data_IF_027274662026
#
_entry.id   IF_027274662026
#
_cell.length_a   1.000
_cell.length_b   1.000
_cell.length_c   1.000
_cell.angle_alpha   90.00
_cell.angle_beta   90.00
_cell.angle_gamma   90.00
#
_symmetry.space_group_name_H-M   'P 1'
#
loop_
_entity.id
_entity.type
_entity.pdbx_description
1 polymer ?
#
# COMPACT_ATOMS: atom_id res chain seq x y z
N UNK A 1 1.50 -36.66 4.32
CA UNK A 1 1.44 -34.68 4.58
C UNK A 1 0.08 -34.41 3.78
N UNK A 2 -1.06 -33.48 5.00
CA UNK A 2 -2.33 -32.98 4.02
C UNK A 2 -1.68 -31.81 3.87
N UNK A 3 -2.34 -32.04 2.12
CA UNK A 3 -2.55 -30.60 1.57
C UNK A 3 -3.25 -29.45 2.23
N UNK A 4 -2.65 -28.60 2.86
CA UNK A 4 -2.93 -27.18 3.39
C UNK A 4 -4.16 -26.83 1.74
N UNK A 5 -5.24 -27.14 2.37
CA UNK A 5 -6.36 -26.40 1.40
C UNK A 5 -6.46 -24.98 1.51
N UNK A 6 -5.96 -24.52 1.01
CA UNK A 6 -5.75 -22.77 0.28
C UNK A 6 -7.00 -22.44 0.77
N UNK A 7 -7.07 -21.68 1.77
CA UNK A 7 -8.31 -20.97 2.58
C UNK A 7 -8.03 -19.27 1.42
N UNK A 8 -9.67 -19.16 0.80
CA UNK A 8 -9.43 -17.83 0.16
C UNK A 8 -8.61 -16.71 0.94
N UNK A 9 -7.98 -16.15 0.16
CA UNK A 9 -7.18 -15.12 0.45
C UNK A 9 -7.82 -13.57 0.22
N UNK A 10 -7.89 -12.18 1.37
CA UNK A 10 -7.05 -13.19 2.72
C UNK A 10 -7.72 -13.74 3.44
N UNK A 11 -7.76 -14.29 4.80
CA UNK A 11 -8.27 -15.28 5.33
C UNK A 11 -8.60 -14.58 6.68
N UNK A 12 -9.87 -14.70 7.40
CA UNK A 12 -10.48 -14.50 8.38
C UNK A 12 -9.80 -13.76 9.50
N UNK A 13 -8.92 -14.85 9.42
CA UNK A 13 -7.32 -14.53 10.79
C UNK A 13 -6.82 -13.41 10.15
N UNK A 14 -6.24 -13.48 9.31
CA UNK A 14 -5.42 -12.25 8.79
C UNK A 14 -6.24 -10.88 8.96
N UNK A 15 -7.16 -10.78 8.24
CA UNK A 15 -8.19 -9.39 8.77
C UNK A 15 -8.33 -9.45 10.12
N UNK A 16 -8.53 -10.80 11.02
CA UNK A 16 -8.82 -10.16 12.63
C UNK A 16 -7.72 -9.60 13.37
N UNK A 17 -6.11 -10.38 13.27
CA UNK A 17 -5.13 -10.10 13.42
C UNK A 17 -5.04 -8.55 12.96
N UNK A 18 -5.11 -8.36 11.65
CA UNK A 18 -4.74 -7.04 11.47
C UNK A 18 -5.70 -5.68 11.89
N UNK A 19 -7.46 -5.96 11.98
CA UNK A 19 -8.20 -4.93 12.82
C UNK A 19 -6.98 -5.20 14.47
N UNK A 20 -7.25 -6.24 14.65
CA UNK A 20 -6.75 -5.88 16.26
C UNK A 20 -5.56 -5.01 16.48
N UNK A 21 -4.09 -5.18 15.28
CA UNK A 21 -2.99 -4.22 15.29
C UNK A 21 -3.27 -3.05 15.23
N UNK A 22 -4.32 -2.75 14.15
CA UNK A 22 -4.99 -1.10 13.86
C UNK A 22 -5.69 -1.04 15.33
N UNK A 23 -6.48 -0.91 15.99
CA UNK A 23 -7.13 -1.00 17.46
C UNK A 23 -6.80 -0.83 18.44
N UNK A 24 -5.15 -1.48 18.80
CA UNK A 24 -4.34 -1.52 19.64
C UNK A 24 -3.30 0.36 19.23
N UNK A 25 -3.47 0.75 18.45
CA UNK A 25 -2.39 1.97 17.67
C UNK A 25 -2.94 3.09 17.29
N UNK A 26 -5.04 3.12 17.29
CA UNK A 26 -5.87 3.58 16.94
C UNK A 26 -6.12 4.82 18.53
N UNK A 27 -6.07 6.00 18.07
CA UNK A 27 -6.41 6.69 19.57
C UNK A 27 -7.71 6.50 20.03
N UNK A 28 -8.58 6.21 19.11
CA UNK A 28 -10.39 5.57 19.63
C UNK A 28 -10.74 4.25 19.54
N UNK A 29 -11.18 3.43 20.90
CA UNK A 29 -11.37 1.84 20.38
C UNK A 29 -12.47 1.38 19.57
N UNK A 30 -12.63 2.86 19.54
CA UNK A 30 -14.56 2.39 19.05
C UNK A 30 -14.61 3.24 17.58
N UNK A 31 -13.23 3.13 16.78
CA UNK A 31 -13.39 3.25 15.47
C UNK A 31 -13.72 1.88 14.45
N UNK A 32 -14.27 2.68 13.37
CA UNK A 32 -14.65 1.74 12.86
C UNK A 32 -13.54 1.05 11.57
N UNK A 33 -12.76 0.27 11.52
CA UNK A 33 -11.59 -0.34 10.69
C UNK A 33 -12.35 -0.68 9.02
N UNK A 34 -11.47 -0.08 8.63
CA UNK A 34 -11.16 0.21 6.75
C UNK A 34 -10.10 -0.22 6.82
N UNK A 35 -10.71 -1.11 5.54
CA UNK A 35 -9.52 -2.17 4.95
C UNK A 35 -9.31 -1.92 3.36
N UNK A 36 -8.23 -2.00 2.92
CA UNK A 36 -8.05 -2.41 1.30
C UNK A 36 -6.82 -3.26 1.55
N UNK A 37 -7.32 -4.31 0.52
CA UNK A 37 -6.66 -5.23 -0.04
C UNK A 37 -6.10 -5.41 -1.67
N UNK A 38 -4.66 -5.45 -1.70
CA UNK A 38 -4.54 -5.18 -2.99
C UNK A 38 -3.28 -6.35 -3.42
N UNK A 39 -3.72 -6.90 -4.28
CA UNK A 39 -3.27 -8.94 -4.59
C UNK A 39 -1.74 -8.13 -5.14
N UNK A 40 -0.83 -9.32 -5.43
CA UNK A 40 0.21 -9.57 -5.94
C UNK A 40 -0.18 -9.88 -7.11
N UNK A 41 0.53 -9.61 -8.13
CA UNK A 41 0.64 -9.52 -9.79
C UNK A 41 1.87 -10.70 -9.95
N UNK A 42 1.29 -11.79 -11.07
CA UNK A 42 2.71 -12.25 -11.90
C UNK A 42 2.42 -12.01 -13.64
N UNK A 43 3.05 -12.13 -14.38
CA UNK A 43 3.29 -11.88 -15.97
C UNK A 43 4.11 -13.07 -16.73
N UNK A 44 3.20 -14.47 -17.29
CA UNK A 44 3.65 -15.32 -17.58
C UNK A 44 4.00 -15.12 -19.13
N UNK A 45 3.82 -14.14 -20.00
CA UNK A 45 4.55 -13.59 -21.03
C UNK A 45 4.61 -11.80 -21.08
N UNK A 46 5.23 -11.84 -21.77
CA UNK A 46 5.55 -10.41 -22.04
C UNK A 46 6.05 -9.61 -20.73
N UNK A 47 7.33 -10.28 -20.31
CA UNK A 47 7.78 -9.80 -19.02
C UNK A 47 8.86 -8.27 -19.41
N UNK A 48 8.85 -7.02 -19.21
CA UNK A 48 10.00 -5.79 -19.98
C UNK A 48 9.46 -6.01 -21.22
N UNK A 49 8.19 -6.14 -22.12
CA UNK A 49 8.21 -5.28 -23.37
C UNK A 49 6.96 -4.11 -23.11
N UNK A 50 6.65 -4.60 -21.99
CA UNK A 50 5.53 -2.80 -21.64
C UNK A 50 6.10 -2.14 -21.84
N UNK A 51 7.03 -1.39 -21.72
CA UNK A 51 7.87 0.02 -21.88
C UNK A 51 8.13 0.24 -22.97
N UNK A 52 8.10 -0.79 -24.22
CA UNK A 52 8.22 -0.51 -25.22
C UNK A 52 6.83 -0.26 -26.01
N UNK A 53 5.69 -0.64 -25.50
CA UNK A 53 4.52 -0.56 -26.20
C UNK A 53 3.65 -2.05 -26.65
N UNK A 54 4.49 -3.26 -25.77
CA UNK A 54 4.55 -4.20 -26.40
C UNK A 54 3.32 -5.23 -25.65
N UNK A 55 2.42 -5.66 -25.39
CA UNK A 55 1.56 -6.94 -25.22
C UNK A 55 1.73 -7.67 -23.58
N UNK A 56 1.13 -7.77 -22.70
CA UNK A 56 1.15 -8.39 -21.32
C UNK A 56 0.64 -9.26 -21.08
N UNK A 57 0.73 -10.08 -20.44
CA UNK A 57 -0.22 -10.72 -19.94
C UNK A 57 -0.36 -11.28 -18.38
N UNK A 58 -0.95 -10.03 -17.61
CA UNK A 58 -0.73 -9.69 -16.19
C UNK A 58 -1.64 -10.23 -15.19
N UNK A 59 -1.87 -11.24 -14.51
CA UNK A 59 -2.92 -11.56 -13.72
C UNK A 59 -2.73 -11.43 -12.38
N UNK A 60 -3.48 -10.78 -11.62
CA UNK A 60 -3.48 -11.12 -10.05
C UNK A 60 -3.68 -12.11 -9.49
N UNK A 61 -2.77 -12.79 -8.00
CA UNK A 61 -2.85 -14.13 -7.56
C UNK A 61 -3.69 -13.81 -5.94
N UNK A 62 -3.75 -14.86 -6.05
CA UNK A 62 -4.30 -15.17 -4.11
C UNK A 62 -3.62 -14.58 -3.44
N UNK A 63 -3.04 -13.49 -3.43
CA UNK A 63 -1.67 -13.38 -2.43
C UNK A 63 -1.77 -11.76 -2.67
N UNK A 64 -0.99 -11.24 -1.64
CA UNK A 64 -1.26 -9.68 -1.69
C UNK A 64 -0.67 -8.80 -0.74
N UNK A 65 -1.26 -7.88 -0.33
CA UNK A 65 -1.28 -6.57 0.99
C UNK A 65 -2.44 -6.42 1.46
N UNK A 66 -2.33 -7.17 3.01
CA UNK A 66 -3.81 -5.76 3.36
C UNK A 66 -3.20 -5.21 4.04
N UNK A 67 -3.85 -3.83 3.93
CA UNK A 67 -4.01 -2.88 5.18
C UNK A 67 -5.18 -2.27 5.70
N UNK A 68 -4.97 -2.41 7.06
CA UNK A 68 -6.05 -1.98 7.52
C UNK A 68 -5.66 -0.49 8.26
N UNK A 69 -6.74 0.13 8.56
CA UNK A 69 -6.52 1.47 8.80
C UNK A 69 -7.79 2.26 9.23
N UNK A 70 -7.53 3.41 9.73
CA UNK A 70 -9.27 4.50 10.27
C UNK A 70 -8.11 5.77 9.86
N UNK A 71 -9.32 6.71 9.66
CA UNK A 71 -8.81 7.94 9.34
C UNK A 71 -7.83 8.90 10.37
N UNK A 72 -7.14 9.64 10.46
CA UNK A 72 -6.93 10.51 11.31
C UNK A 72 -7.45 11.77 11.41
N UNK A 73 -7.85 12.68 12.41
CA UNK A 73 -8.47 13.74 12.59
C UNK A 73 -8.09 15.02 11.73
N UNK A 74 -6.66 14.95 11.42
CA UNK A 74 -5.88 15.81 11.16
C UNK A 74 -4.97 14.80 9.67
N UNK A 75 -3.97 15.49 9.69
CA UNK A 75 -3.20 15.78 8.23
C UNK A 75 -1.97 14.39 8.47
N UNK A 76 -2.55 13.47 9.34
CA UNK A 76 -1.20 13.14 10.09
C UNK A 76 -1.43 11.37 9.37
N UNK A 77 -0.06 10.92 8.89
CA UNK A 77 0.12 9.65 8.59
C UNK A 77 1.16 8.25 9.69
N UNK A 78 0.63 7.56 9.70
CA UNK A 78 0.80 6.67 10.72
C UNK A 78 0.62 5.52 10.89
N UNK A 79 1.64 4.93 9.78
CA UNK A 79 1.93 3.22 9.22
C UNK A 79 2.79 2.58 9.79
N UNK A 80 2.13 1.60 10.64
CA UNK A 80 2.85 0.19 11.09
C UNK A 80 2.99 -1.11 10.04
N UNK A 81 3.98 -2.51 10.15
CA UNK A 81 4.21 -3.33 9.16
C UNK A 81 4.18 -4.57 10.04
N UNK A 82 3.72 -6.04 9.40
CA UNK A 82 4.37 -7.12 10.20
C UNK A 82 5.83 -7.74 9.86
N UNK A 83 6.04 -6.79 8.59
CA UNK A 83 7.25 -7.72 7.73
C UNK A 83 8.27 -6.35 7.76
N UNK A 84 8.15 -5.12 8.43
CA UNK A 84 8.96 -3.86 8.08
C UNK A 84 8.79 -3.10 9.90
N UNK A 85 10.27 -3.26 10.20
CA UNK A 85 10.20 -2.73 11.56
C UNK A 85 9.92 -1.27 11.71
N UNK A 86 9.62 -0.89 12.53
CA UNK A 86 9.44 0.94 12.96
C UNK A 86 8.33 1.11 12.63
N UNK A 87 7.92 2.76 12.56
CA UNK A 87 6.92 2.91 12.75
C UNK A 87 7.02 4.39 11.39
N UNK A 88 6.66 4.44 10.15
CA UNK A 88 6.57 5.32 9.19
C UNK A 88 5.61 6.76 9.66
N UNK A 89 5.71 7.85 9.95
CA UNK A 89 5.02 9.32 10.41
C UNK A 89 5.77 10.35 9.39
N UNK A 90 4.43 10.94 9.27
CA UNK A 90 4.47 11.93 8.60
C UNK A 90 3.21 12.52 8.40
N UNK A 91 3.05 13.94 7.81
CA UNK A 91 2.19 15.08 7.74
C UNK A 91 2.06 15.41 6.20
N UNK A 92 0.85 15.03 5.74
CA UNK A 92 0.23 15.70 4.52
C UNK A 92 0.78 17.29 4.02
N UNK A 93 0.94 17.94 5.03
CA UNK A 93 0.84 19.45 4.57
C UNK A 93 2.46 19.84 3.81
N UNK A 94 3.33 19.01 4.32
CA UNK A 94 4.47 19.24 3.73
C UNK A 94 5.17 18.06 2.92
N UNK A 95 4.53 17.21 2.08
CA UNK A 95 5.13 16.65 0.86
C UNK A 95 5.98 16.78 0.03
N UNK A 96 7.68 16.76 0.02
CA UNK A 96 8.41 16.57 -0.88
C UNK A 96 8.50 16.02 -1.56
N UNK A 97 8.82 15.27 -2.97
CA UNK A 97 8.98 14.62 -4.08
C UNK A 97 10.35 13.67 -3.47
N UNK A 98 10.00 12.53 -4.06
CA UNK A 98 10.24 11.84 -3.03
C UNK A 98 12.22 12.18 -3.72
N UNK A 99 12.95 11.90 -3.40
CA UNK A 99 14.69 11.82 -3.90
C UNK A 99 15.30 11.04 -4.06
N UNK A 100 15.38 10.51 -5.42
CA UNK A 100 16.51 9.58 -5.49
C UNK A 100 17.61 9.49 -4.60
N UNK A 101 18.10 10.29 -3.70
CA UNK A 101 19.06 10.18 -3.00
C UNK A 101 18.69 9.78 -1.87
N UNK A 102 19.85 8.49 -1.54
CA UNK A 102 20.23 7.66 -0.46
C UNK A 102 19.23 6.23 -0.64
N UNK A 103 19.08 5.58 -1.64
CA UNK A 103 19.02 3.98 -1.47
C UNK A 103 20.14 4.00 -0.23
N UNK A 104 20.25 4.05 1.07
CA UNK A 104 20.81 3.31 1.82
C UNK A 104 20.32 2.43 2.11
N UNK A 105 21.25 0.97 1.54
CA UNK A 105 21.01 -0.52 1.58
C UNK A 105 20.84 -0.67 2.62
N UNK A 106 19.98 -0.39 3.17
CA UNK A 106 19.42 -0.66 5.16
C UNK A 106 18.09 -0.14 4.93
N UNK A 107 17.49 -1.55 5.39
CA UNK A 107 15.72 -1.26 5.65
C UNK A 107 15.51 -0.09 6.76
N UNK A 108 15.82 0.77 6.76
CA UNK A 108 15.26 1.84 7.33
C UNK A 108 14.04 1.98 7.61
N UNK A 109 13.32 2.55 8.51
CA UNK A 109 12.08 3.21 8.40
C UNK A 109 11.60 3.97 7.08
N UNK A 110 12.50 5.15 6.75
CA UNK A 110 12.72 6.04 5.18
C UNK A 110 12.39 5.09 4.38
N UNK A 111 12.85 3.69 3.88
CA UNK A 111 12.90 3.22 2.78
C UNK A 111 11.23 2.59 2.52
N UNK A 112 10.52 2.00 3.51
CA UNK A 112 9.83 1.92 3.53
C UNK A 112 8.31 2.44 3.31
N UNK A 113 8.20 3.60 4.20
CA UNK A 113 7.20 4.85 4.03
C UNK A 113 7.98 5.87 2.86
N UNK A 114 8.72 5.58 1.98
CA UNK A 114 8.69 6.32 0.40
C UNK A 114 7.36 5.88 -0.22
N UNK A 115 6.69 4.61 -0.32
CA UNK A 115 5.61 4.23 -0.74
C UNK A 115 4.46 5.33 -0.64
N UNK A 116 4.30 5.35 0.78
CA UNK A 116 2.86 5.72 1.50
C UNK A 116 3.40 7.71 1.00
N UNK A 117 4.30 8.25 1.47
CA UNK A 117 4.84 9.16 1.02
C UNK A 117 4.85 9.74 -0.78
N UNK A 118 4.93 8.67 -1.57
CA UNK A 118 5.01 8.99 -2.95
C UNK A 118 3.42 8.93 -3.38
N UNK A 119 2.53 7.63 -2.72
CA UNK A 119 1.44 8.04 -3.11
C UNK A 119 0.56 9.07 -2.47
N UNK A 120 0.68 9.70 -1.40
CA UNK A 120 0.11 11.19 -1.19
C UNK A 120 0.54 12.19 -1.86
N UNK A 121 2.25 12.36 -2.29
CA UNK A 121 2.26 13.36 -3.24
C UNK A 121 1.90 13.07 -4.53
N UNK A 122 1.34 11.95 -5.17
CA UNK A 122 1.12 11.59 -6.53
C UNK A 122 -0.39 12.72 -6.76
N UNK A 123 -1.47 12.20 -5.55
CA UNK A 123 -2.77 12.34 -5.43
C UNK A 123 -2.60 14.25 -5.45
N UNK A 124 -1.85 14.16 -4.37
CA UNK A 124 -1.29 16.15 -4.25
C UNK A 124 -0.94 16.56 -5.91
N UNK A 125 -0.23 16.20 -6.04
CA UNK A 125 0.15 16.47 -7.53
C UNK A 125 -0.40 16.65 -8.80
N UNK A 126 -2.00 15.52 -8.60
CA UNK A 126 -2.98 15.75 -9.59
C UNK A 126 -3.85 16.53 -9.45
N UNK A 127 -3.27 17.50 -8.36
CA UNK A 127 -4.69 18.60 -7.63
C UNK A 127 -5.77 18.27 -6.23
N UNK A 128 -5.93 17.20 -5.87
CA UNK A 128 -6.08 16.45 -5.10
C UNK A 128 -6.15 17.37 -3.94
N UNK A 129 -6.90 17.58 -2.62
CA UNK A 129 -6.84 18.40 -1.66
C UNK A 129 -6.85 17.33 -0.50
N UNK A 130 -5.59 16.82 0.63
CA UNK A 130 -5.92 15.54 1.00
C UNK A 130 -5.62 16.75 2.49
N UNK A 131 -7.14 16.96 3.21
CA UNK A 131 -7.05 16.99 5.04
C UNK A 131 -7.34 15.87 5.54
N UNK A 132 -7.20 14.75 5.51
CA UNK A 132 -7.44 13.55 6.56
C UNK A 132 -6.00 13.18 6.44
N UNK A 133 -5.23 12.39 6.86
CA UNK A 133 -4.07 11.12 7.28
C UNK A 133 -4.72 9.80 7.36
N UNK A 134 -3.99 8.90 7.71
CA UNK A 134 -4.91 7.70 8.41
C UNK A 134 -3.78 7.00 9.10
N UNK A 135 -4.03 6.31 10.60
CA UNK A 135 -3.77 5.29 11.12
C UNK A 135 -3.78 3.86 10.84
N UNK A 136 -2.36 3.43 10.35
CA UNK A 136 -2.62 1.94 9.80
C UNK A 136 -1.84 0.71 10.42
N UNK A 137 -2.00 -0.26 9.84
CA UNK A 137 -1.16 -1.59 9.90
C UNK A 137 -1.34 -2.54 8.43
N UNK A 138 -0.52 -2.82 8.21
CA UNK A 138 -0.16 -3.31 6.85
C UNK A 138 0.48 -5.00 7.25
N UNK A 139 -0.33 -5.72 6.39
CA UNK A 139 0.35 -7.56 6.45
C UNK A 139 0.45 -8.22 5.08
N UNK A 140 1.36 -8.12 4.32
CA UNK A 140 1.70 -8.89 3.13
C UNK A 140 1.40 -9.99 3.50
N UNK A 141 1.26 -11.16 2.33
CA UNK A 141 1.96 -12.50 2.49
C UNK A 141 2.89 -12.57 2.61
N UNK A 142 3.21 -14.02 3.59
CA UNK A 142 4.59 -14.45 3.40
C UNK A 142 5.05 -14.97 2.35
N UNK A 143 6.30 -14.62 2.63
CA UNK A 143 7.11 -15.82 1.81
C UNK A 143 7.60 -15.64 0.20
N UNK A 144 7.27 -13.90 -0.04
CA UNK A 144 6.45 -13.35 -1.50
C UNK A 144 7.77 -11.97 -1.28
N UNK A 145 8.48 -11.83 -0.15
CA UNK A 145 9.14 -10.68 0.24
C UNK A 145 10.66 -10.91 -0.93
N UNK A 146 10.74 -9.66 -1.81
CA UNK A 146 11.90 -10.03 -2.83
C UNK A 146 11.63 -10.56 -4.57
N UNK A 147 10.27 -11.67 -4.55
CA UNK A 147 9.93 -12.57 -5.40
C UNK A 147 10.10 -11.77 -6.90
N UNK A 148 10.02 -10.42 -7.58
CA UNK A 148 9.49 -9.71 -8.32
C UNK A 148 8.38 -9.39 -8.74
N UNK A 149 7.70 -10.18 -7.87
CA UNK A 149 5.60 -10.39 -7.61
C UNK A 149 5.39 -8.51 -7.72
N UNK A 150 5.86 -7.67 -7.95
CA UNK A 150 5.56 -6.10 -8.34
C UNK A 150 4.86 -5.43 -6.76
N UNK A 151 5.24 -6.11 -5.56
CA UNK A 151 4.98 -5.45 -4.29
C UNK A 151 5.31 -3.91 -4.35
N UNK A 152 5.93 -3.44 -4.72
CA UNK A 152 6.14 -1.90 -5.13
C UNK A 152 4.94 -1.36 -5.05
N UNK A 153 4.18 -1.87 -6.52
CA UNK A 153 2.95 -1.33 -6.83
C UNK A 153 1.71 -1.50 -5.67
N UNK A 154 1.56 -2.94 -5.59
CA UNK A 154 1.10 -3.52 -4.61
C UNK A 154 0.72 -2.79 -3.25
N UNK A 155 2.03 -2.10 -2.72
CA UNK A 155 1.62 -1.48 -1.75
C UNK A 155 1.45 0.09 -2.12
N UNK A 156 1.64 1.08 -3.14
CA UNK A 156 1.39 1.80 -3.66
C UNK A 156 0.02 2.42 -3.75
N UNK A 157 -0.81 1.05 -4.73
CA UNK A 157 -2.35 1.08 -4.57
C UNK A 157 -2.81 0.71 -3.42
N UNK A 158 -2.44 0.20 -2.12
CA UNK A 158 -3.32 0.16 -1.39
C UNK A 158 -3.07 1.33 -0.17
N UNK A 159 -2.23 2.63 -0.38
CA UNK A 159 -2.08 3.85 0.66
C UNK A 159 -3.02 4.60 -0.41
N UNK A 160 -2.95 4.70 -1.70
CA UNK A 160 -3.65 5.50 -2.53
C UNK A 160 -5.14 5.51 -2.33
N UNK A 161 -5.23 4.28 -2.37
CA UNK A 161 -7.10 3.60 -2.16
C UNK A 161 -7.67 4.10 -0.47
N UNK A 162 -6.45 3.97 0.05
CA UNK A 162 -6.70 4.30 1.60
C UNK A 162 -6.84 6.07 2.14
N UNK A 163 -5.82 6.33 1.00
CA UNK A 163 -6.39 8.05 1.40
C UNK A 163 -6.95 9.13 0.55
N UNK A 164 -7.44 8.07 -0.77
CA UNK A 164 -8.75 8.56 -1.68
C UNK A 164 -10.06 8.34 -0.34
N UNK A 165 -10.44 7.39 -0.11
CA UNK A 165 -11.38 6.97 0.90
C UNK A 165 -11.65 7.97 1.86
N UNK A 166 -10.64 7.87 2.80
CA UNK A 166 -10.67 8.71 4.23
C UNK A 166 -10.52 10.45 3.87
N UNK A 167 -10.29 10.43 2.35
CA UNK A 167 -10.88 12.18 1.67
C UNK A 167 -11.95 12.18 0.71
N UNK A 168 -12.73 11.41 0.67
CA UNK A 168 -13.76 11.38 0.14
C UNK A 168 -13.52 11.37 -1.73
N UNK A 169 -12.36 11.03 -2.08
CA UNK A 169 -12.11 11.21 -3.64
C UNK A 169 -12.59 10.05 -4.45
N UNK A 170 -12.77 10.69 -5.21
CA UNK A 170 -13.05 9.67 -6.51
C UNK A 170 -12.25 9.41 -7.75
N UNK A 171 -11.12 8.89 -7.47
CA UNK A 171 -10.04 8.81 -8.92
C UNK A 171 -10.58 7.39 -9.98
N UNK A 172 -10.26 8.00 -10.85
CA UNK A 172 -10.78 6.83 -12.03
C UNK A 172 -9.84 5.50 -11.43
N UNK A 173 -10.03 4.29 -12.19
CA UNK A 173 -9.27 3.17 -11.70
C UNK A 173 -7.99 3.24 -12.69
N UNK A 174 -7.95 3.96 -13.76
CA UNK A 174 -6.69 3.84 -14.87
C UNK A 174 -5.59 5.03 -14.40
N UNK A 175 -6.27 6.62 -13.57
CA UNK A 175 -5.79 7.60 -13.02
C UNK A 175 -4.80 6.59 -12.11
N UNK A 176 -5.63 5.78 -10.51
CA UNK A 176 -5.16 5.45 -10.04
C UNK A 176 -3.65 4.34 -10.53
N UNK A 177 -3.54 4.02 -11.58
CA UNK A 177 -2.83 2.84 -12.12
C UNK A 177 -1.47 3.90 -12.35
N UNK A 178 -1.91 5.04 -12.88
CA UNK A 178 -0.57 5.83 -13.50
C UNK A 178 -0.08 6.82 -12.48
N UNK A 179 -0.95 6.89 -10.99
CA UNK A 179 -0.16 7.50 -10.05
C UNK A 179 0.23 6.70 -9.36
N UNK A 180 0.54 5.52 -9.21
CA UNK A 180 1.68 4.63 -8.41
C UNK A 180 2.62 4.59 -9.02
N UNK A 181 3.57 5.50 -7.84
CA UNK A 181 5.29 5.40 -8.36
C UNK A 181 5.74 4.13 -8.81
N UNK A 182 6.74 4.64 -10.26
CA UNK A 182 7.37 2.87 -11.02
C UNK A 182 6.28 2.84 -12.47
N UNK A 183 4.91 2.90 -12.35
CA UNK A 183 3.98 2.74 -13.29
C UNK A 183 4.39 3.67 -14.94
N UNK A 184 5.66 3.76 -15.09
CA UNK A 184 5.85 3.88 -16.31
C UNK A 184 5.52 2.50 -17.25
N UNK A 185 4.74 2.66 -17.08
CA UNK A 185 4.19 1.84 -18.96
C UNK A 185 4.68 2.44 -20.10
#
# INVERSE_FOLDING_TARGET
MAREFEYPWPSPNLLHRVKENVGIRSESPTCEVNFVVSPYRICPLGAHIDHQGGSVTAMAINRGVVLGFVPSDDTTVVLTSSQFSGTVHFSLDNLLPARPSRIHVTATEDAWGDYARGAAFALQNKGYKLTKGIRGYMEGSRGFDGGGLSSSATVGVAYLLALEHVNGLRVTEIDNVELVPGSKI
#
